data_IF_922841079187
#
_entry.id   IF_922841079187
#
_cell.length_a   1.000
_cell.length_b   1.000
_cell.length_c   1.000
_cell.angle_alpha   90.00
_cell.angle_beta   90.00
_cell.angle_gamma   90.00
#
_symmetry.space_group_name_H-M   'P 1'
#
loop_
_entity.id
_entity.type
_entity.pdbx_description
1 polymer ?
#
# COMPACT_ATOMS: atom_id res chain seq x y z
N UNK A 1 3.93 -22.57 15.12
CA UNK A 1 3.66 -22.75 13.90
C UNK A 1 3.31 -21.16 12.73
N UNK A 2 4.29 -21.07 12.57
CA UNK A 2 4.26 -19.71 11.06
C UNK A 2 2.58 -19.89 10.46
N UNK A 3 2.40 -18.79 10.09
CA UNK A 3 1.08 -18.63 9.06
C UNK A 3 1.77 -18.34 7.97
N UNK A 4 0.95 -18.69 6.43
CA UNK A 4 0.91 -18.78 5.16
C UNK A 4 -0.19 -17.95 4.45
N UNK A 5 0.19 -16.98 4.08
CA UNK A 5 -0.80 -16.11 2.79
C UNK A 5 -0.24 -16.98 1.78
N UNK A 6 -1.47 -17.62 0.47
CA UNK A 6 -1.12 -17.82 -0.85
C UNK A 6 -1.60 -16.84 -1.41
N UNK A 7 -0.96 -16.64 -2.60
CA UNK A 7 -1.33 -15.36 -3.63
C UNK A 7 -2.11 -14.13 -3.03
N UNK A 8 -1.14 -13.39 -1.70
CA UNK A 8 -1.77 -12.17 -1.34
C UNK A 8 -1.84 -11.03 -2.41
N UNK A 9 -2.97 -10.50 -2.33
CA UNK A 9 -2.78 -8.64 -2.90
C UNK A 9 -2.53 -7.60 -2.52
N UNK A 10 -1.69 -6.84 -2.63
CA UNK A 10 -1.41 -5.77 -2.34
C UNK A 10 -2.27 -4.46 -2.70
N UNK A 11 -2.82 -3.72 -2.15
CA UNK A 11 -3.18 -2.18 -2.93
C UNK A 11 -2.35 -1.08 -2.91
N UNK A 12 -2.22 -0.51 -3.79
CA UNK A 12 -1.00 0.54 -3.98
C UNK A 12 -1.28 1.40 -4.81
N UNK A 13 -1.06 2.75 -4.72
CA UNK A 13 -0.98 3.65 -5.51
C UNK A 13 0.37 4.39 -5.80
N UNK A 14 0.50 5.20 -7.00
CA UNK A 14 1.55 5.77 -7.47
C UNK A 14 1.22 7.30 -7.95
N UNK A 15 2.32 7.96 -7.86
CA UNK A 15 2.78 9.61 -8.27
C UNK A 15 3.90 9.41 -8.67
N UNK A 16 4.09 10.43 -9.81
CA UNK A 16 5.50 10.59 -10.70
C UNK A 16 5.26 9.40 -11.87
N UNK A 17 6.92 9.57 -12.34
CA UNK A 17 7.24 8.74 -13.74
C UNK A 17 9.05 8.06 -13.40
N UNK A 18 8.77 6.73 -13.36
CA UNK A 18 9.82 5.97 -12.86
C UNK A 18 10.93 5.71 -13.87
N UNK A 19 11.88 6.62 -13.78
CA UNK A 19 13.11 6.56 -15.08
C UNK A 19 13.30 5.22 -15.62
N UNK A 20 14.08 5.52 -15.88
CA UNK A 20 14.39 4.05 -17.22
C UNK A 20 15.42 2.96 -16.80
N UNK A 21 16.25 3.42 -15.31
CA UNK A 21 17.01 2.78 -15.17
C UNK A 21 16.28 2.02 -13.25
N UNK A 22 15.22 2.88 -12.68
CA UNK A 22 14.45 2.72 -12.18
C UNK A 22 15.26 3.32 -10.34
N UNK A 23 15.87 4.57 -10.46
CA UNK A 23 16.97 4.93 -9.61
C UNK A 23 16.20 5.78 -9.07
N UNK A 24 14.98 6.28 -9.17
CA UNK A 24 14.21 7.37 -8.83
C UNK A 24 12.76 6.93 -7.88
N UNK A 25 13.02 5.34 -7.60
CA UNK A 25 11.63 5.35 -6.87
C UNK A 25 11.78 5.42 -5.43
N UNK A 26 10.68 5.87 -4.65
CA UNK A 26 10.65 5.76 -3.19
C UNK A 26 8.85 5.76 -2.74
N UNK A 27 9.45 4.21 -1.52
CA UNK A 27 8.19 3.66 -1.44
C UNK A 27 7.92 4.19 0.35
N UNK A 28 6.69 4.53 0.31
CA UNK A 28 5.86 4.82 1.57
C UNK A 28 5.06 3.49 1.76
N UNK A 29 5.36 3.18 2.91
CA UNK A 29 5.27 2.30 4.02
C UNK A 29 3.86 3.17 5.19
N UNK A 30 2.10 3.19 4.72
CA UNK A 30 1.19 3.43 6.03
C UNK A 30 1.82 3.59 7.02
N UNK A 31 1.07 4.16 7.93
CA UNK A 31 0.84 3.81 9.42
C UNK A 31 -0.26 3.08 9.86
N UNK A 32 -0.70 2.81 10.99
CA UNK A 32 -2.00 1.85 11.50
C UNK A 32 -2.92 1.93 10.81
N UNK A 33 -3.58 3.18 10.77
CA UNK A 33 -5.08 3.61 10.23
C UNK A 33 -4.76 3.78 9.10
N UNK A 34 -4.12 4.79 7.92
CA UNK A 34 -3.92 5.41 6.61
C UNK A 34 -4.38 4.15 5.74
N UNK A 35 -4.42 4.23 4.60
CA UNK A 35 -4.73 3.28 3.36
C UNK A 35 -3.73 3.86 2.05
N UNK A 36 -3.67 3.53 0.95
CA UNK A 36 -2.42 3.89 0.66
C UNK A 36 -2.72 4.90 -0.58
N UNK A 37 -3.59 6.08 -0.12
CA UNK A 37 -3.68 7.46 -0.57
C UNK A 37 -3.17 8.53 0.18
N UNK A 38 -1.39 8.32 -0.37
CA UNK A 38 -1.03 9.27 0.32
C UNK A 38 -1.80 10.71 0.51
N UNK A 39 -1.48 10.96 -1.21
CA UNK A 39 -2.52 12.76 -1.64
C UNK A 39 -2.82 12.32 -3.02
N UNK A 40 -3.69 13.20 -3.28
CA UNK A 40 -4.37 13.56 -4.39
C UNK A 40 -3.76 13.26 -5.93
N UNK A 41 -4.46 12.65 -6.82
CA UNK A 41 -4.00 12.07 -8.05
C UNK A 41 -4.97 12.30 -9.43
N UNK A 42 -4.89 12.13 -10.13
CA UNK A 42 -5.15 12.26 -11.70
C UNK A 42 -7.09 11.08 -11.45
N UNK A 43 -6.76 9.68 -10.63
CA UNK A 43 -7.40 8.91 -10.57
C UNK A 43 -7.94 9.22 -9.57
N UNK A 44 -7.65 9.68 -8.41
CA UNK A 44 -8.14 10.00 -7.25
C UNK A 44 -8.27 11.51 -6.41
N UNK A 45 -9.25 12.03 -7.10
CA UNK A 45 -8.39 13.90 -7.06
C UNK A 45 -8.96 14.29 -5.39
N UNK A 46 -9.45 13.32 -4.63
CA UNK A 46 -9.31 13.35 -3.03
C UNK A 46 -8.23 13.99 -2.10
N UNK A 47 -8.46 14.81 -1.57
CA UNK A 47 -7.06 14.97 -0.49
C UNK A 47 -6.22 13.58 0.63
N UNK A 48 -5.58 13.65 0.11
CA UNK A 48 -4.84 12.29 0.65
C UNK A 48 -4.35 12.75 1.94
N UNK A 49 -3.92 11.76 3.11
CA UNK A 49 -3.33 11.58 4.30
C UNK A 49 -2.36 12.01 4.75
N UNK A 50 -1.68 12.49 3.70
CA UNK A 50 -0.50 13.19 3.80
C UNK A 50 0.04 14.36 2.44
N UNK A 51 -1.43 14.77 2.22
CA UNK A 51 -1.38 15.76 1.11
C UNK A 51 -0.23 16.87 1.02
N UNK A 52 -0.01 17.88 2.23
CA UNK A 52 1.48 18.69 2.02
C UNK A 52 2.60 17.67 1.49
N UNK A 53 2.44 16.98 1.98
CA UNK A 53 4.32 16.13 2.04
C UNK A 53 4.71 15.35 0.38
N UNK A 54 3.25 15.11 -0.18
CA UNK A 54 4.03 14.56 -1.70
C UNK A 54 2.92 15.05 -2.42
N UNK A 55 3.85 15.54 -3.38
CA UNK A 55 3.32 16.09 -4.82
C UNK A 55 4.22 16.69 -5.94
N UNK A 56 4.07 17.48 -6.85
CA UNK A 56 4.88 18.53 -7.65
C UNK A 56 5.53 19.91 -6.73
N UNK A 57 6.44 20.04 -6.46
CA UNK A 57 6.81 21.09 -5.33
C UNK A 57 7.13 20.74 -4.12
N UNK A 58 6.94 19.31 -3.89
CA UNK A 58 6.38 19.08 -2.23
C UNK A 58 8.05 18.73 -1.81
N UNK A 59 8.12 18.34 -0.63
CA UNK A 59 9.17 17.90 0.15
C UNK A 59 9.43 16.22 -0.31
N UNK A 60 8.50 15.44 -1.05
CA UNK A 60 8.88 14.43 -1.57
C UNK A 60 7.94 14.86 -2.87
N UNK A 61 8.91 15.60 -3.90
CA UNK A 61 8.68 16.13 -5.09
C UNK A 61 8.23 14.83 -6.13
N UNK A 62 7.34 15.05 -7.08
CA UNK A 62 6.36 13.93 -7.41
C UNK A 62 6.95 14.20 -9.44
N UNK A 63 7.80 15.30 -9.02
CA UNK A 63 8.40 15.86 -10.75
C UNK A 63 9.99 15.12 -10.54
N UNK A 64 10.02 14.54 -9.71
CA UNK A 64 11.49 13.89 -9.01
C UNK A 64 11.38 13.19 -9.12
N UNK A 65 10.88 12.15 -7.94
CA UNK A 65 10.51 10.78 -8.05
C UNK A 65 9.55 10.37 -8.51
N UNK A 66 9.61 8.83 -8.52
CA UNK A 66 8.36 7.93 -8.88
C UNK A 66 7.67 7.34 -7.37
N UNK A 67 7.20 7.94 -6.57
CA UNK A 67 6.53 7.58 -5.28
C UNK A 67 5.75 6.29 -5.36
N UNK A 68 5.55 4.96 -4.66
CA UNK A 68 4.60 4.39 -4.25
C UNK A 68 4.32 4.26 -3.36
N UNK A 69 2.59 4.02 -2.88
CA UNK A 69 2.53 4.33 -1.48
C UNK A 69 1.71 2.76 -1.39
N UNK A 70 2.19 1.52 -0.13
CA UNK A 70 1.41 0.38 -0.11
C UNK A 70 0.98 0.19 0.65
N UNK A 71 -0.34 -0.30 0.85
CA UNK A 71 -1.54 -0.40 1.89
C UNK A 71 -0.94 -1.60 2.20
N UNK A 72 -0.73 -1.97 4.03
CA UNK A 72 -0.12 -3.33 4.48
C UNK A 72 -1.46 -4.00 4.51
N UNK A 73 -0.76 -5.60 4.42
CA UNK A 73 -1.28 -6.48 4.37
C UNK A 73 -1.94 -6.90 5.75
N UNK A 74 -3.42 -6.85 5.80
CA UNK A 74 -4.09 -7.10 6.76
C UNK A 74 -5.10 -5.86 7.02
N UNK A 75 -4.72 -4.77 6.09
CA UNK A 75 -5.75 -3.44 6.14
C UNK A 75 -6.92 -3.92 5.02
N UNK A 76 -8.40 -3.15 5.31
CA UNK A 76 -9.52 -3.60 5.03
C UNK A 76 -9.53 -2.65 3.62
N UNK A 77 -8.69 -1.56 2.96
CA UNK A 77 -8.56 -0.84 1.92
C UNK A 77 -7.75 -1.58 0.89
N UNK A 78 -8.01 -2.86 0.70
CA UNK A 78 -8.15 -3.26 -0.85
C UNK A 78 -6.76 -4.29 -0.71
N UNK A 79 -6.02 -4.03 0.30
CA UNK A 79 -5.13 -5.54 0.73
C UNK A 79 -5.68 -6.39 0.85
N UNK A 80 -4.72 -7.74 0.80
CA UNK A 80 -5.28 -8.80 1.53
C UNK A 80 -5.33 -9.39 3.33
N UNK A 81 -6.61 -9.09 3.96
CA UNK A 81 -6.97 -8.48 5.01
C UNK A 81 -7.91 -10.31 5.74
N UNK A 82 -8.49 -10.18 6.87
CA UNK A 82 -9.48 -10.91 7.59
C UNK A 82 -10.27 -10.85 6.81
N UNK A 83 -10.76 -9.70 6.27
CA UNK A 83 -12.05 -9.86 5.37
C UNK A 83 -11.95 -10.77 3.69
N UNK A 84 -10.41 -10.71 3.29
CA UNK A 84 -10.40 -11.49 2.01
C UNK A 84 -10.84 -12.67 1.74
N UNK A 85 -10.84 -13.09 1.02
CA UNK A 85 -11.11 -14.60 0.49
C UNK A 85 -9.93 -15.13 0.77
N UNK A 86 -9.93 -16.72 1.46
CA UNK A 86 -8.83 -17.35 1.39
C UNK A 86 -9.27 -18.76 0.27
N UNK A 87 -8.03 -18.47 -0.87
CA UNK A 87 -8.46 -19.36 -1.74
C UNK A 87 -8.18 -20.63 -1.69
N UNK A 88 -7.40 -21.03 -0.62
CA UNK A 88 -7.44 -22.86 -0.50
C UNK A 88 -8.71 -23.11 0.24
N UNK A 89 -9.77 -22.37 0.55
CA UNK A 89 -10.89 -23.01 1.35
C UNK A 89 -11.90 -22.13 0.41
N UNK A 90 -11.62 -21.23 0.11
CA UNK A 90 -13.13 -20.61 -0.99
C UNK A 90 -13.77 -19.76 0.32
N UNK A 91 -13.36 -19.59 1.27
CA UNK A 91 -13.91 -18.28 2.31
C UNK A 91 -13.33 -17.78 2.89
N UNK A 92 -13.84 -16.36 3.48
CA UNK A 92 -12.77 -15.56 4.55
C UNK A 92 -12.01 -16.47 5.39
N UNK A 93 -11.00 -15.32 5.66
CA UNK A 93 -10.23 -15.98 6.46
C UNK A 93 -10.74 -15.62 7.86
N UNK A 94 -11.44 -14.45 8.14
CA UNK A 94 -11.81 -14.11 9.53
C UNK A 94 -10.35 -14.23 10.52
N UNK A 95 -10.48 -14.88 11.54
CA UNK A 95 -9.81 -15.61 12.49
C UNK A 95 -9.20 -16.41 12.18
N UNK A 96 -8.83 -16.99 11.34
CA UNK A 96 -7.89 -17.75 10.42
C UNK A 96 -7.11 -17.09 9.97
N UNK A 97 -7.04 -15.90 9.82
CA UNK A 97 -5.83 -14.83 8.93
C UNK A 97 -4.57 -15.25 9.89
N UNK A 98 -3.71 -15.07 9.23
CA UNK A 98 -2.46 -15.09 10.48
C UNK A 98 -1.89 -14.17 10.58
N UNK A 99 -1.28 -14.26 12.06
CA UNK A 99 -0.59 -12.95 12.84
C UNK A 99 0.02 -12.88 12.07
N UNK A 100 0.13 -11.04 12.11
CA UNK A 100 1.27 -10.76 11.49
C UNK A 100 2.14 -9.71 12.04
N UNK A 101 3.82 -9.96 11.74
CA UNK A 101 4.53 -8.96 12.79
C UNK A 101 4.66 -8.01 11.64
N UNK A 102 5.65 -6.74 12.01
CA UNK A 102 6.11 -5.87 11.20
C UNK A 102 6.81 -6.27 9.76
N UNK A 103 7.84 -7.14 10.08
CA UNK A 103 8.36 -7.87 9.40
C UNK A 103 7.96 -8.03 7.87
N UNK A 104 6.47 -9.25 7.94
CA UNK A 104 5.59 -9.39 7.15
C UNK A 104 5.20 -8.06 6.04
N UNK A 105 5.31 -7.00 6.72
CA UNK A 105 4.90 -5.83 5.85
C UNK A 105 6.04 -4.82 4.99
N UNK A 106 7.37 -4.79 5.58
CA UNK A 106 8.69 -4.33 5.36
C UNK A 106 9.01 -4.90 4.10
#
# INVERSE_FOLDING_TARGET
>A
MRGKLTSPTIAYETWGELDANSGNAVLIFTGLSPNAHVASSTADPGSGWWEDMVGPDKPIDTNRYFVVCVNSIGSCFGSTGPASFDPTTGRHYRLTFPILCLEDIA
#
